data_IF_998829422017
#
_entry.id   IF_998829422017
#
_cell.length_a   1.000
_cell.length_b   1.000
_cell.length_c   1.000
_cell.angle_alpha   90.00
_cell.angle_beta   90.00
_cell.angle_gamma   90.00
#
_symmetry.space_group_name_H-M   'P 1'
#
loop_
_entity.id
_entity.type
_entity.pdbx_description
1 polymer ?
#
# COMPACT_ATOMS: atom_id res chain seq x y z
N UNK A 1 3.98 7.32 -0.61
CA UNK A 1 3.35 5.58 -0.60
C UNK A 1 1.94 5.93 -1.33
N UNK A 2 1.82 4.34 -2.12
CA UNK A 2 0.61 4.40 -2.61
C UNK A 2 0.22 2.73 -2.08
N UNK A 3 -1.00 2.16 -2.16
CA UNK A 3 -0.96 1.14 -1.96
C UNK A 3 -2.16 0.86 -2.47
N UNK A 4 -2.58 -0.12 -3.42
CA UNK A 4 -4.14 -0.78 -3.73
C UNK A 4 -4.07 -2.52 -3.31
N UNK A 5 -5.09 -2.81 -3.17
CA UNK A 5 -5.80 -4.48 -3.21
C UNK A 5 -5.67 -4.81 -4.59
N UNK A 6 -4.96 -5.77 -4.92
CA UNK A 6 -4.87 -6.74 -6.09
C UNK A 6 -5.54 -8.11 -6.29
N UNK A 7 -5.47 -8.59 -4.90
CA UNK A 7 -6.39 -10.34 -4.97
C UNK A 7 -7.05 -10.03 -3.45
N UNK A 8 -7.66 -10.83 -3.61
CA UNK A 8 -8.48 -11.08 -2.20
C UNK A 8 -8.84 -13.00 -2.21
N UNK A 9 -9.09 -13.41 -0.90
CA UNK A 9 -9.43 -14.90 -1.06
C UNK A 9 -10.95 -14.60 -0.84
N UNK A 10 -11.38 -13.54 -0.57
CA UNK A 10 -12.81 -12.96 -0.58
C UNK A 10 -13.26 -12.51 -1.85
N UNK A 11 -14.62 -13.96 -2.11
CA UNK A 11 -14.94 -13.32 -3.65
C UNK A 11 -15.78 -11.65 -3.74
N UNK A 12 -16.50 -12.12 -2.07
CA UNK A 12 -17.15 -10.32 -2.40
C UNK A 12 -16.24 -9.43 -2.34
N UNK A 13 -15.01 -9.12 -1.90
CA UNK A 13 -14.57 -8.40 -2.01
C UNK A 13 -13.91 -7.38 -3.07
N UNK A 14 -14.24 -6.14 -2.66
CA UNK A 14 -14.24 -4.77 -3.52
C UNK A 14 -12.74 -4.15 -3.48
N UNK A 15 -12.44 -5.15 -4.27
CA UNK A 15 -10.20 -4.32 -4.38
C UNK A 15 -10.40 -3.08 -4.77
N UNK A 16 -11.43 -2.60 -5.47
CA UNK A 16 -11.40 -1.14 -6.24
C UNK A 16 -11.19 -0.11 -5.08
N UNK A 17 -12.18 -0.15 -4.43
CA UNK A 17 -11.98 0.82 -2.23
C UNK A 17 -11.33 0.24 -1.99
N UNK A 18 -10.56 -0.47 -1.96
CA UNK A 18 -9.06 -0.62 -1.27
C UNK A 18 -8.16 -0.41 -1.54
N UNK A 19 -8.03 1.07 -2.29
CA UNK A 19 -6.43 1.72 -2.28
C UNK A 19 -6.66 3.25 -1.73
N UNK A 20 -5.54 3.60 -1.36
CA UNK A 20 -5.13 4.75 -1.07
C UNK A 20 -3.96 5.77 -1.14
N UNK A 21 -3.36 6.67 -0.72
CA UNK A 21 -2.15 8.00 -0.41
C UNK A 21 -1.93 8.00 0.03
N UNK A 22 -0.46 7.44 1.47
CA UNK A 22 0.35 8.11 2.13
C UNK A 22 1.72 9.06 1.92
N UNK A 23 0.85 10.08 2.27
CA UNK A 23 1.97 11.06 2.21
C UNK A 23 2.88 10.92 3.88
N UNK A 24 4.06 10.24 3.73
CA UNK A 24 5.19 11.10 5.14
C UNK A 24 6.19 12.21 4.91
N UNK A 25 6.86 12.08 6.03
CA UNK A 25 7.47 13.50 5.71
C UNK A 25 9.05 12.81 5.75
N UNK A 26 10.25 13.35 5.21
CA UNK A 26 11.27 12.93 4.91
C UNK A 26 12.60 11.95 5.88
N UNK A 27 11.79 12.52 7.19
CA UNK A 27 12.65 11.59 8.48
C UNK A 27 11.67 10.39 8.81
N UNK A 28 10.79 10.25 8.51
CA UNK A 28 9.63 8.67 8.52
C UNK A 28 10.44 7.60 7.74
N UNK A 29 10.96 6.91 8.23
CA UNK A 29 11.69 5.74 7.32
C UNK A 29 10.64 4.14 7.57
N UNK A 30 9.50 4.66 8.35
CA UNK A 30 8.48 3.63 8.49
C UNK A 30 7.12 4.01 8.46
N UNK A 31 5.90 3.23 8.12
CA UNK A 31 4.82 3.25 8.39
C UNK A 31 4.05 1.91 8.35
N UNK A 32 3.09 2.00 9.58
CA UNK A 32 1.96 0.95 9.44
C UNK A 32 1.12 1.05 8.82
N UNK A 33 0.58 0.27 8.17
CA UNK A 33 -0.92 -0.43 7.31
C UNK A 33 -1.68 -0.70 8.33
N UNK A 34 -2.48 -0.16 8.87
CA UNK A 34 -3.68 -0.92 9.38
C UNK A 34 -5.25 -0.19 9.02
N UNK A 35 -5.92 -1.01 9.49
CA UNK A 35 -7.48 -1.89 9.12
C UNK A 35 -7.69 -2.26 7.57
N UNK A 36 -6.19 -3.14 6.76
CA UNK A 36 -6.25 -3.62 5.56
C UNK A 36 -7.53 -4.83 5.96
N UNK A 37 -7.81 -5.51 4.90
CA UNK A 37 -8.77 -6.45 4.72
C UNK A 37 -7.90 -8.09 4.78
N UNK A 38 -8.05 -8.61 5.77
CA UNK A 38 -7.48 -9.78 5.78
C UNK A 38 -7.93 -10.86 4.79
N UNK A 39 -7.06 -11.46 4.59
CA UNK A 39 -6.86 -12.25 3.16
C UNK A 39 -6.64 -12.23 2.14
N UNK A 40 -5.80 -10.50 2.19
CA UNK A 40 -6.03 -9.70 1.00
C UNK A 40 -4.62 -9.28 0.23
N UNK A 41 -3.53 -9.66 -0.89
CA UNK A 41 -2.77 -8.91 -1.19
C UNK A 41 -3.24 -7.75 -2.11
N UNK A 42 -2.57 -7.01 -1.34
CA UNK A 42 -2.08 -5.43 -1.21
C UNK A 42 -0.44 -5.49 -1.95
N UNK A 43 -0.45 -3.90 -3.36
CA UNK A 43 0.88 -3.92 -3.26
C UNK A 43 1.18 -2.14 -3.22
N UNK A 44 2.16 -2.39 -2.43
CA UNK A 44 2.56 -0.88 -2.44
C UNK A 44 3.85 -0.06 -3.36
N UNK A 45 2.98 1.24 -3.33
CA UNK A 45 4.03 1.54 -4.37
C UNK A 45 4.98 2.93 -3.53
N UNK A 46 6.07 2.91 -3.40
CA UNK A 46 6.86 4.04 -2.35
C UNK A 46 7.76 4.98 -3.53
N UNK A 47 7.58 5.94 -3.34
CA UNK A 47 8.33 7.00 -4.24
C UNK A 47 8.72 7.93 -3.15
N UNK A 48 10.26 8.21 -3.55
CA UNK A 48 10.66 9.75 -2.79
C UNK A 48 10.59 10.48 -3.64
N UNK A 49 9.96 11.78 -2.65
CA UNK A 49 9.89 13.14 -3.00
C UNK A 49 11.14 14.21 -2.96
N UNK A 50 11.57 14.89 -3.36
CA UNK A 50 12.16 15.96 -3.47
C UNK A 50 11.65 17.78 -4.16
N UNK A 51 12.60 18.36 -4.14
CA UNK A 51 11.91 19.57 -4.47
C UNK A 51 12.32 19.61 -6.23
N UNK A 52 13.32 18.54 -6.43
CA UNK A 52 12.95 18.38 -7.99
C UNK A 52 12.00 17.35 -8.80
N UNK A 53 11.31 16.81 -7.64
CA UNK A 53 10.18 16.01 -8.34
C UNK A 53 10.13 14.43 -7.72
N UNK A 54 9.90 13.74 -8.01
CA UNK A 54 9.63 12.29 -7.56
C UNK A 54 11.05 11.06 -8.17
N UNK A 55 11.55 9.95 -7.27
CA UNK A 55 12.56 9.37 -7.33
C UNK A 55 11.47 8.41 -7.86
N UNK A 56 12.52 6.85 -8.38
CA UNK A 56 12.15 5.54 -8.69
C UNK A 56 11.14 5.08 -7.83
N UNK A 57 9.81 4.74 -8.42
CA UNK A 57 9.05 3.49 -7.55
C UNK A 57 9.96 2.13 -6.94
N UNK A 58 10.06 2.00 -5.57
CA UNK A 58 9.96 0.55 -4.94
C UNK A 58 8.65 0.05 -4.89
N UNK A 59 8.19 -0.93 -5.63
CA UNK A 59 7.34 -1.79 -5.71
C UNK A 59 7.46 -2.94 -5.09
N UNK A 60 6.57 -3.09 -3.77
CA UNK A 60 6.00 -4.49 -2.96
C UNK A 60 4.65 -5.14 -2.38
N UNK A 61 4.91 -6.06 -2.58
CA UNK A 61 3.41 -7.30 -2.46
C UNK A 61 3.47 -7.72 -1.47
N UNK A 62 2.14 -7.84 -0.65
CA UNK A 62 2.27 -8.43 1.17
C UNK A 62 0.85 -8.88 1.06
N UNK A 63 0.48 -10.11 1.32
CA UNK A 63 -0.87 -10.47 1.91
C UNK A 63 -1.25 -11.06 3.40
N UNK A 64 -2.39 -10.12 3.49
CA UNK A 64 -2.51 -10.01 5.24
C UNK A 64 -2.67 -11.49 5.36
N UNK A 65 -2.73 -11.87 6.59
CA UNK A 65 -3.67 -12.64 7.13
C UNK A 65 -4.79 -12.86 7.85
N UNK A 66 -5.26 -13.95 7.37
CA UNK A 66 -7.01 -14.67 8.38
C UNK A 66 -6.47 -14.90 9.64
N UNK A 67 -6.49 -14.39 10.81
CA UNK A 67 -6.42 -15.29 12.21
C UNK A 67 -7.19 -14.63 12.92
#
# INVERSE_FOLDING_TARGET
IFYKAVSSFDPEFNLSNQSGKVLKFSNETSHVFTSLYPGSTYSFTIRASTVKGYGPPAITQFTTKIS
#
